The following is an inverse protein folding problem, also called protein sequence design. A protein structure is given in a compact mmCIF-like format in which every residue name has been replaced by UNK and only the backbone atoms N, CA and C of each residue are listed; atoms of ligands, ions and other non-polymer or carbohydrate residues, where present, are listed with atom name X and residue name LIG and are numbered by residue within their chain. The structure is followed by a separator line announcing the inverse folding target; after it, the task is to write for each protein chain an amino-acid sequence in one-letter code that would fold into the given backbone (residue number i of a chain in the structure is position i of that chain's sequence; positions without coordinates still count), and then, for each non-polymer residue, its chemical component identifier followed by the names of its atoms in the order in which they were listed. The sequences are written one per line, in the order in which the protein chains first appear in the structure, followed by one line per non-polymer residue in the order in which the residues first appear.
data_IF_097787806280
#
_entry.id   IF_097787806280
#
_cell.length_a   1.000
_cell.length_b   1.000
_cell.length_c   1.000
_cell.angle_alpha   90.00
_cell.angle_beta   90.00
_cell.angle_gamma   90.00
#
_symmetry.space_group_name_H-M   'P 1'
#
loop_
_entity.id
_entity.type
_entity.pdbx_description
1 polymer ?
#
# COMPACT_ATOMS: atom_id res chain seq x y z
N UNK A 1 -6.87 0.02 -4.89
CA UNK A 1 -6.71 0.19 -6.36
C UNK A 1 -5.63 1.55 -6.44
N UNK A 2 -5.75 2.09 -5.87
CA UNK A 2 -4.60 3.65 -6.44
C UNK A 2 -3.01 3.23 -5.83
N UNK A 3 -2.76 2.16 -4.91
CA UNK A 3 -1.48 1.88 -4.56
C UNK A 3 -1.16 1.42 -5.99
N UNK A 4 -2.04 0.15 -6.01
CA UNK A 4 -1.49 -0.39 -7.88
C UNK A 4 -1.70 0.30 -8.86
N UNK A 5 -2.46 1.59 -8.61
CA UNK A 5 -2.32 2.67 -10.05
C UNK A 5 -1.17 3.35 -10.19
N UNK A 6 -0.81 3.29 -8.92
CA UNK A 6 0.26 4.50 -8.61
C UNK A 6 1.90 3.48 -8.81
N UNK A 7 1.72 2.25 -8.65
CA UNK A 7 2.51 1.14 -9.20
C UNK A 7 3.03 1.22 -10.76
N UNK A 8 1.50 0.35 -11.41
CA UNK A 8 1.67 0.57 -12.44
C UNK A 8 1.88 2.01 -13.20
N UNK A 9 1.87 3.15 -12.95
CA UNK A 9 2.48 4.11 -13.69
C UNK A 9 3.98 4.37 -13.69
N UNK A 10 4.58 4.11 -11.94
CA UNK A 10 5.88 4.23 -12.16
C UNK A 10 6.57 2.52 -12.92
N UNK A 11 6.46 1.31 -12.96
CA UNK A 11 6.41 0.23 -13.67
C UNK A 11 6.72 0.85 -15.09
N UNK A 12 5.10 1.28 -15.81
CA UNK A 12 5.77 1.96 -17.53
C UNK A 12 7.08 2.88 -17.81
N UNK A 13 7.04 3.40 -16.73
CA UNK A 13 8.51 4.37 -16.71
C UNK A 13 9.68 3.68 -16.23
N UNK A 14 9.56 2.42 -16.47
CA UNK A 14 11.61 2.36 -15.58
C UNK A 14 12.13 1.64 -17.17
N UNK A 15 13.24 2.58 -17.07
CA UNK A 15 14.95 1.79 -17.91
C UNK A 15 15.05 0.39 -17.59
N UNK A 16 14.79 -0.09 -16.62
CA UNK A 16 15.05 -1.14 -15.94
C UNK A 16 14.13 -2.20 -16.08
N UNK A 17 14.18 -3.57 -16.15
CA UNK A 17 13.40 -4.59 -15.92
C UNK A 17 13.26 -4.71 -14.54
N UNK A 18 11.50 -4.55 -14.33
CA UNK A 18 10.90 -5.27 -12.99
C UNK A 18 9.93 -5.79 -13.48
N UNK A 19 9.26 -6.72 -12.19
CA UNK A 19 8.28 -7.68 -12.34
C UNK A 19 6.96 -7.06 -12.00
N UNK A 20 6.35 -6.57 -13.38
CA UNK A 20 5.46 -5.32 -13.12
C UNK A 20 4.07 -6.22 -12.65
N UNK A 21 4.12 -7.36 -13.11
CA UNK A 21 2.94 -8.22 -13.00
C UNK A 21 2.59 -8.48 -11.16
N UNK A 22 3.90 -9.26 -10.97
CA UNK A 22 4.16 -9.40 -9.22
C UNK A 22 3.66 -7.56 -8.43
N UNK A 23 4.45 -7.02 -8.69
CA UNK A 23 4.73 -5.19 -8.51
C UNK A 23 3.15 -5.31 -8.19
N UNK A 24 1.87 -5.52 -9.76
CA UNK A 24 0.81 -4.82 -9.80
C UNK A 24 -0.13 -5.92 -8.63
N UNK A 25 0.04 -7.02 -8.39
CA UNK A 25 -1.11 -8.22 -8.17
C UNK A 25 0.00 -7.71 -6.46
N UNK A 26 0.82 -7.58 -6.10
CA UNK A 26 0.91 -7.03 -4.40
C UNK A 26 0.39 -5.79 -4.10
N UNK A 27 0.68 -4.78 -4.74
CA UNK A 27 -0.27 -3.80 -4.51
C UNK A 27 -1.37 -3.92 -4.47
N UNK A 28 -1.96 -4.41 -5.48
CA UNK A 28 -3.69 -5.02 -5.12
C UNK A 28 -4.22 -5.57 -3.99
N UNK A 29 -3.53 -6.62 -3.72
CA UNK A 29 -3.80 -7.17 -2.50
C UNK A 29 -3.48 -7.02 -1.39
N UNK A 30 -1.81 -6.37 -0.87
CA UNK A 30 -1.58 -6.35 0.12
C UNK A 30 -1.97 -5.86 1.75
N UNK A 31 -3.55 -5.20 1.55
CA UNK A 31 -4.23 -4.28 2.50
C UNK A 31 -5.50 -5.18 2.58
N UNK A 32 -5.36 -6.55 2.55
CA UNK A 32 -7.00 -7.29 2.67
C UNK A 32 -7.71 -7.95 3.78
N UNK A 33 -6.38 -7.52 4.75
CA UNK A 33 -7.09 -8.15 6.25
C UNK A 33 -6.98 -6.76 6.83
N UNK A 34 -6.94 -5.37 6.06
CA UNK A 34 -7.46 -4.26 7.15
C UNK A 34 -9.21 -4.24 7.31
N UNK A 35 -9.86 -5.37 6.55
CA UNK A 35 -11.43 -4.88 7.22
C UNK A 35 -11.34 -5.71 8.69
N UNK A 36 -10.33 -6.60 9.06
CA UNK A 36 -10.19 -6.73 10.25
C UNK A 36 -9.93 -5.56 11.68
N UNK A 37 -9.05 -4.58 11.30
CA UNK A 37 -9.73 -3.37 12.18
C UNK A 37 -9.46 -2.23 12.07
N UNK A 38 -10.72 -2.67 11.12
CA UNK A 38 -11.24 -0.91 10.53
C UNK A 38 -12.22 -0.52 11.51
N UNK A 39 -11.72 0.65 11.92
CA UNK A 39 -12.79 1.46 12.94
C UNK A 39 -13.68 2.56 11.86
N UNK A 40 -15.11 2.04 11.80
CA UNK A 40 -15.97 2.55 11.19
C UNK A 40 -16.29 4.05 11.15
N UNK A 41 -15.88 4.76 12.92
CA UNK A 41 -15.79 6.18 12.79
C UNK A 41 -15.33 6.92 12.05
N UNK A 42 -14.12 6.53 11.14
CA UNK A 42 -13.17 7.22 10.64
C UNK A 42 -13.92 8.10 9.06
N UNK A 43 -14.52 7.28 8.37
CA UNK A 43 -15.10 7.40 7.21
C UNK A 43 -16.65 7.23 7.09
N UNK A 44 -17.57 7.37 7.97
CA UNK A 44 -18.92 6.60 7.85
C UNK A 44 -19.53 7.02 6.49
N UNK A 45 -19.08 7.56 5.32
CA UNK A 45 -19.83 8.21 4.26
C UNK A 45 -19.36 6.87 3.37
N UNK A 46 -18.42 6.03 3.50
CA UNK A 46 -18.15 4.89 3.08
C UNK A 46 -18.95 3.80 2.96
N UNK A 47 -20.27 3.41 4.20
CA UNK A 47 -20.55 2.34 4.63
C UNK A 47 -22.35 2.66 4.13
N UNK A 48 -22.33 3.79 3.53
CA UNK A 48 -23.86 4.44 3.33
C UNK A 48 -24.94 3.61 2.66
N UNK A 49 -24.40 2.94 1.40
CA UNK A 49 -25.23 2.17 0.61
C UNK A 49 -25.51 0.73 1.51
N UNK A 50 -24.53 0.17 1.79
CA UNK A 50 -25.12 -1.31 2.44
C UNK A 50 -25.29 -1.06 4.20
N UNK A 51 -24.94 0.07 4.59
CA UNK A 51 -25.10 0.41 5.94
C UNK A 51 -24.25 -0.40 6.92
N UNK A 52 -23.74 0.61 8.28
CA UNK A 52 -22.92 0.01 9.01
C UNK A 52 -23.11 -1.73 9.53
N UNK A 53 -24.20 -1.78 9.81
CA UNK A 53 -24.91 -3.15 10.40
C UNK A 53 -23.76 -4.48 9.24
N UNK A 54 -24.54 -4.01 7.90
CA UNK A 54 -23.92 -5.02 7.41
C UNK A 54 -22.25 -5.04 7.33
N UNK A 55 -21.18 -4.11 6.98
CA UNK A 55 -19.99 -3.86 7.45
C UNK A 55 -19.64 -4.62 8.80
N UNK A 56 -19.96 -4.40 9.74
CA UNK A 56 -19.38 -4.99 10.90
C UNK A 56 -19.91 -6.82 10.95
N UNK A 57 -21.09 -6.96 10.22
CA UNK A 57 -21.18 -8.39 10.66
C UNK A 57 -19.97 -9.14 9.18
N UNK A 58 -19.83 -8.53 8.09
CA UNK A 58 -18.79 -8.80 7.21
C UNK A 58 -17.13 -8.82 7.70
N UNK A 59 -16.99 -8.03 9.01
CA UNK A 59 -15.46 -7.86 9.64
C UNK A 59 -15.87 -8.92 10.80
N UNK A 60 -16.89 -9.15 11.43
CA UNK A 60 -17.08 -10.48 12.37
C UNK A 60 -16.80 -11.90 11.43
N UNK A 61 -17.21 -11.88 10.48
CA UNK A 61 -16.49 -12.71 9.45
C UNK A 61 -15.33 -13.42 9.30
N UNK A 62 -14.74 -12.47 8.78
CA UNK A 62 -13.67 -12.18 8.55
C UNK A 62 -12.61 -12.70 9.15
N UNK A 63 -12.81 -11.90 10.97
CA UNK A 63 -12.03 -12.18 12.36
C UNK A 63 -12.32 -13.82 11.89
N UNK A 64 -13.58 -14.48 12.69
CA UNK A 64 -13.80 -15.70 12.88
C UNK A 64 -13.53 -16.63 11.98
N UNK A 65 -12.85 -16.34 10.57
CA UNK A 65 -12.06 -17.12 9.59
C UNK A 65 -10.31 -17.54 9.68
N UNK A 66 -10.08 -14.95 10.04
CA UNK A 66 -9.04 -15.65 9.94
C UNK A 66 -8.11 -15.21 10.79
N UNK A 67 -8.58 -14.85 11.91
CA UNK A 67 -8.17 -14.11 13.12
C UNK A 67 -8.09 -12.90 13.48
N UNK A 68 -7.65 -12.48 14.72
CA UNK A 68 -7.22 -10.83 14.63
C UNK A 68 -6.23 -9.96 14.58
N UNK A 69 -5.48 -10.45 13.85
CA UNK A 69 -4.43 -9.85 12.86
C UNK A 69 -4.59 -9.41 11.66
N UNK A 70 -4.12 -8.58 11.25
CA UNK A 70 -4.65 -8.42 10.06
C UNK A 70 -3.80 -8.49 9.00
N UNK A 71 -2.49 -8.51 9.38
CA UNK A 71 -1.08 -9.01 8.71
C UNK A 71 -1.15 -10.49 8.41
N UNK A 72 -1.80 -11.53 9.15
CA UNK A 72 -1.97 -12.94 9.34
C UNK A 72 -2.89 -12.64 8.51
N UNK A 73 -3.95 -12.04 8.67
CA UNK A 73 -5.33 -12.48 7.42
C UNK A 73 -4.64 -12.09 6.37
N UNK A 74 -3.78 -11.12 5.74
CA UNK A 74 -3.93 -10.82 4.37
C UNK A 74 -3.08 -11.63 3.88
N UNK A 75 -2.33 -11.98 4.67
CA UNK A 75 -1.35 -13.72 3.91
C UNK A 75 -2.16 -15.10 3.95
N UNK A 76 -3.51 -14.83 4.75
CA UNK A 76 -3.81 -15.96 4.63
C UNK A 76 -5.51 -15.73 3.79
N UNK A 77 -5.91 -14.76 3.13
CA UNK A 77 -6.75 -14.51 2.03
C UNK A 77 -5.88 -14.77 0.85
N UNK A 78 -4.42 -14.13 0.80
CA UNK A 78 -3.83 -13.84 -0.28
C UNK A 78 -3.40 -15.82 -0.88
N UNK A 79 -3.03 -16.60 -0.24
CA UNK A 79 -2.75 -17.85 -0.27
C UNK A 79 -4.58 -18.93 -0.52
N UNK A 80 -5.58 -18.17 -0.22
CA UNK A 80 -6.74 -18.52 -0.39
C UNK A 80 -7.10 -18.13 -1.59
N UNK A 81 -7.06 -17.12 -1.86
CA UNK A 81 -7.18 -16.33 -3.42
C UNK A 81 -6.40 -17.15 -4.79
N UNK A 82 -5.34 -18.02 -4.32
CA UNK A 82 -4.16 -18.11 -5.34
C UNK A 82 -3.08 -17.50 -5.41
N UNK A 83 -2.95 -16.72 -4.54
CA UNK A 83 -1.37 -16.00 -5.25
C UNK A 83 -0.33 -16.21 -5.27
N UNK A 84 0.75 -16.39 -5.70
CA UNK A 84 1.98 -17.04 -5.90
C UNK A 84 2.89 -16.70 -4.78
N UNK A 85 3.93 -17.73 -4.21
CA UNK A 85 4.31 -17.29 -3.16
C UNK A 85 5.38 -16.28 -3.09
N UNK A 86 5.56 -16.04 -4.09
CA UNK A 86 6.68 -14.57 -4.81
C UNK A 86 6.13 -13.23 -4.39
N UNK A 87 4.42 -13.56 -4.98
CA UNK A 87 3.39 -12.41 -4.76
C UNK A 87 3.42 -11.99 -2.96
N UNK A 88 3.18 -12.98 -2.49
CA UNK A 88 3.13 -13.16 -0.73
C UNK A 88 3.65 -12.73 0.07
N UNK A 89 5.56 -13.01 -0.67
CA UNK A 89 6.62 -12.75 0.35
C UNK A 89 6.94 -10.92 -0.21
N UNK A 90 6.71 -10.64 -1.61
CA UNK A 90 6.47 -9.81 -1.56
C UNK A 90 5.43 -8.36 -0.57
N UNK A 91 3.99 -8.83 -0.41
CA UNK A 91 3.08 -8.52 0.19
C UNK A 91 3.54 -8.63 1.64
N UNK A 92 4.22 -9.67 1.86
CA UNK A 92 4.99 -10.26 3.59
C UNK A 92 5.98 -8.98 3.84
N UNK A 93 6.79 -8.17 3.18
CA UNK A 93 8.21 -7.79 3.43
C UNK A 93 8.14 -6.26 3.25
N UNK A 94 6.34 -5.77 2.71
CA UNK A 94 5.95 -4.40 2.68
C UNK A 94 6.12 -3.73 4.25
N UNK A 95 5.99 -4.31 5.35
CA UNK A 95 5.62 -3.66 6.52
C UNK A 95 6.61 -2.04 6.81
N UNK A 96 6.30 -1.38 6.96
CA UNK A 96 6.49 0.05 7.08
C UNK A 96 7.60 -0.57 8.65
N UNK A 97 7.62 -0.81 9.54
CA UNK A 97 8.80 -1.88 10.29
C UNK A 97 10.26 -1.90 9.70
N UNK A 98 9.39 -2.44 8.63
CA UNK A 98 11.03 -3.10 7.74
C UNK A 98 11.58 -2.18 6.47
N UNK A 99 11.50 -0.81 6.09
CA UNK A 99 12.05 0.65 5.87
C UNK A 99 13.68 0.17 5.94
N UNK A 100 14.10 0.05 6.97
CA UNK A 100 15.44 -0.09 6.62
C UNK A 100 16.75 -1.41 6.05
N UNK A 101 15.47 -2.70 6.30
CA UNK A 101 15.65 -3.51 5.20
C UNK A 101 15.27 -3.49 3.89
N UNK A 102 14.05 -2.81 3.28
CA UNK A 102 13.68 -2.25 2.31
C UNK A 102 14.59 -1.82 1.36
N UNK A 103 15.56 -1.00 2.01
CA UNK A 103 16.25 0.26 1.33
C UNK A 103 17.61 -0.06 1.43
N UNK A 104 17.87 -1.26 2.28
CA UNK A 104 19.10 -1.96 1.75
C UNK A 104 18.71 -2.96 1.23
N UNK A 105 17.82 -4.19 0.83
CA UNK A 105 17.56 -5.04 -0.03
C UNK A 105 18.15 -4.97 -1.35
N UNK A 106 17.98 -3.71 -2.25
CA UNK A 106 18.34 -3.63 -3.47
C UNK A 106 17.50 -4.08 -4.44
N UNK A 107 16.00 -4.83 -3.36
CA UNK A 107 15.07 -5.34 -4.67
C UNK A 107 14.25 -3.81 -4.59
N UNK A 108 14.22 -3.70 -6.10
CA UNK A 108 13.57 -2.51 -6.70
C UNK A 108 12.02 -3.16 -6.92
N UNK A 109 11.41 -4.25 -6.93
CA UNK A 109 9.98 -4.44 -7.06
C UNK A 109 9.65 -4.24 -5.58
N UNK A 110 10.59 -5.00 -4.69
CA UNK A 110 9.92 -4.48 -3.16
C UNK A 110 9.83 -2.61 -2.87
N UNK A 111 10.77 -2.11 -3.43
CA UNK A 111 11.04 -0.55 -3.42
C UNK A 111 9.57 0.03 -4.01
N UNK A 112 9.70 -0.32 -5.14
CA UNK A 112 8.46 0.06 -5.92
C UNK A 112 6.63 -0.22 -5.04
N UNK A 113 6.54 -1.31 -4.45
CA UNK A 113 5.37 -1.65 -3.84
C UNK A 113 5.10 -1.01 -2.78
N UNK A 114 6.35 -0.80 -1.86
CA UNK A 114 6.19 -0.20 -0.53
C UNK A 114 6.23 1.63 -0.98
N UNK A 115 6.97 1.82 -1.68
CA UNK A 115 7.08 3.59 -2.44
C UNK A 115 5.14 4.16 -2.79
N UNK A 116 4.61 3.46 -3.68
CA UNK A 116 3.41 3.27 -4.09
C UNK A 116 2.33 3.44 -3.00
N UNK A 117 2.00 2.49 -1.92
CA UNK A 117 1.52 2.48 -0.66
C UNK A 117 1.51 3.74 -0.21
N UNK A 118 2.87 4.48 0.20
CA UNK A 118 2.74 5.37 0.97
C UNK A 118 2.93 6.71 -0.15
N UNK A 119 2.56 6.87 -1.33
CA UNK A 119 1.97 7.94 -2.07
C UNK A 119 0.57 7.52 -2.15
N UNK A 120 -0.09 6.80 -1.61
CA UNK A 120 -1.61 6.60 -1.22
C UNK A 120 -2.10 7.48 -0.22
N UNK A 121 -3.05 8.24 -0.56
CA UNK A 121 -3.55 8.95 1.41
C UNK A 121 -4.85 8.58 1.21
N UNK A 122 -6.12 8.02 1.73
CA UNK A 122 -7.09 7.91 2.05
C UNK A 122 -8.00 8.31 0.60
N UNK A 123 -7.57 9.54 0.17
CA UNK A 123 -8.76 10.40 -0.76
C UNK A 123 -7.78 10.53 -1.95
N UNK A 124 -6.44 10.92 -2.18
CA UNK A 124 -5.74 11.58 -2.77
C UNK A 124 -4.38 10.82 -3.15
N UNK A 125 -3.66 10.78 -4.09
CA UNK A 125 -2.34 10.58 -4.31
C UNK A 125 -1.48 11.89 -4.03
N UNK A 126 -0.55 11.65 -3.06
CA UNK A 126 0.00 12.65 -2.21
C UNK A 126 1.77 12.46 -2.19
N UNK A 127 2.31 13.58 -2.07
CA UNK A 127 3.60 13.53 -1.88
C UNK A 127 4.09 12.59 -0.92
N UNK A 128 5.37 11.91 -0.80
CA UNK A 128 6.28 11.17 0.59
C UNK A 128 6.25 11.97 1.95
N UNK A 129 6.40 13.54 1.72
CA UNK A 129 6.15 14.82 2.50
C UNK A 129 5.01 15.05 3.15
N UNK A 130 3.80 15.06 2.30
CA UNK A 130 2.38 15.24 2.47
C UNK A 130 2.39 14.14 3.46
N UNK A 131 2.41 12.99 3.03
CA UNK A 131 1.77 11.54 3.63
C UNK A 131 2.25 11.17 4.52
N UNK A 132 3.36 11.79 5.14
CA UNK A 132 4.39 11.78 6.70
C UNK A 132 3.63 12.60 7.67
N UNK A 133 3.25 13.93 6.63
CA UNK A 133 2.71 14.59 7.66
C UNK A 133 0.75 14.52 8.25
N UNK A 134 0.33 13.50 7.57
CA UNK A 134 -0.77 13.04 7.94
C UNK A 134 -1.01 11.68 8.45
N UNK A 135 0.15 10.89 8.13
CA UNK A 135 0.67 10.06 8.87
C UNK A 135 0.44 10.56 10.33
N UNK A 136 1.60 11.46 10.85
CA UNK A 136 1.89 11.84 11.79
C UNK A 136 0.62 12.18 12.62
N UNK A 137 -0.36 12.90 12.42
CA UNK A 137 -2.13 13.51 13.03
C UNK A 137 -2.62 12.37 13.08
N UNK A 138 -2.87 11.08 11.65
CA UNK A 138 -4.04 10.43 12.55
C UNK A 138 -3.62 9.17 13.10
N UNK A 139 -2.46 8.57 13.03
CA UNK A 139 -1.31 8.03 14.33
C UNK A 139 -1.35 8.80 15.60
N UNK A 140 -1.35 9.89 15.75
CA UNK A 140 -0.98 10.36 17.35
C UNK A 140 -1.87 9.95 18.30
N UNK A 141 -1.46 9.00 19.18
CA UNK A 141 -2.23 8.45 20.28
C UNK A 141 -2.68 6.77 20.29
N UNK A 142 -2.03 6.29 18.59
CA UNK A 142 -2.30 4.96 18.56
C UNK A 142 -1.36 3.79 18.56
N UNK A 143 -1.67 2.77 19.07
CA UNK A 143 -0.49 1.60 19.63
C UNK A 143 0.53 1.57 18.25
N UNK A 144 0.36 2.24 17.26
CA UNK A 144 1.47 2.13 16.07
C UNK A 144 2.16 3.72 15.68
N UNK A 145 1.64 4.43 16.61
CA UNK A 145 2.63 5.79 16.37
C UNK A 145 3.89 5.48 16.49
N UNK A 146 4.67 6.08 16.12
CA UNK A 146 5.80 6.05 15.65
C UNK A 146 6.55 7.53 16.33
N UNK A 147 7.82 7.24 17.44
CA UNK A 147 8.21 8.53 18.24
C UNK A 147 8.85 9.33 17.02
N UNK A 148 9.84 10.47 17.72
CA UNK A 148 10.58 11.58 16.31
C UNK A 148 11.37 10.51 15.81
N UNK A 149 12.33 9.87 16.42
CA UNK A 149 13.81 9.27 15.58
C UNK A 149 12.96 8.63 14.81
N UNK A 150 12.17 7.35 15.38
CA UNK A 150 11.73 6.20 14.37
C UNK A 150 11.01 6.92 12.68
N UNK A 151 10.30 8.54 12.80
CA UNK A 151 10.00 9.37 12.20
C UNK A 151 10.73 9.76 10.95
N UNK A 152 11.77 10.26 11.49
CA UNK A 152 12.95 10.95 11.16
C UNK A 152 13.62 10.18 10.01
N UNK A 153 13.90 8.52 10.87
CA UNK A 153 14.75 7.82 9.97
C UNK A 153 13.51 7.05 8.91
N UNK A 154 12.18 6.76 9.22
CA UNK A 154 11.06 6.11 8.09
C UNK A 154 11.36 7.52 6.50
N UNK A 155 11.19 8.43 7.31
CA UNK A 155 11.31 9.31 6.35
C UNK A 155 12.63 9.13 5.83
N UNK A 156 13.90 9.24 6.34
CA UNK A 156 15.20 9.11 5.45
C UNK A 156 15.40 7.90 4.75
N UNK A 157 14.99 6.96 4.84
CA UNK A 157 14.50 5.89 4.02
C UNK A 157 13.62 5.68 2.81
N UNK A 158 12.96 6.14 3.27
CA UNK A 158 11.39 6.40 2.14
C UNK A 158 12.05 6.95 1.17
N UNK A 159 12.96 8.70 1.08
CA UNK A 159 13.22 9.30 0.28
C UNK A 159 14.38 8.90 -0.41
N UNK A 160 15.37 8.10 0.15
CA UNK A 160 16.29 7.35 -0.17
C UNK A 160 16.05 5.91 -1.47
N UNK A 161 14.94 5.73 -1.08
CA UNK A 161 14.01 4.49 -2.14
C UNK A 161 13.03 5.35 -3.20
N UNK A 162 12.50 6.49 -3.02
CA UNK A 162 12.27 7.69 -3.49
C UNK A 162 13.51 7.59 -4.84
N UNK A 163 14.50 7.90 -4.64
CA UNK A 163 16.06 8.68 -5.18
C UNK A 163 16.10 6.83 -6.26
N UNK A 164 16.01 6.17 -5.63
CA UNK A 164 16.68 5.21 -6.29
C UNK A 164 15.80 4.13 -7.14
N UNK A 165 14.65 4.60 -7.36
CA UNK A 165 13.19 3.97 -7.72
C UNK A 165 13.48 4.94 -9.15
N UNK A 166 13.80 6.70 -8.46
CA UNK A 166 13.42 7.27 -9.76
C UNK A 166 14.69 7.97 -10.62
N UNK A 167 16.04 7.18 -10.45
CA UNK A 167 17.08 7.27 -11.10
C UNK A 167 16.89 6.02 -12.25
N UNK A 168 15.88 5.29 -12.02
CA UNK A 168 15.92 4.49 -13.02
C UNK A 168 14.77 4.47 -14.17
N UNK A 169 14.21 5.72 -13.85
CA UNK A 169 12.34 6.13 -14.49
C UNK A 169 13.04 7.09 -15.43
N UNK A 170 11.99 7.27 -16.31
CA UNK A 170 11.74 8.56 -17.13
C UNK A 170 10.81 9.72 -16.59
N UNK A 171 10.38 9.55 -15.48
CA UNK A 171 9.05 10.19 -14.80
C UNK A 171 9.63 10.55 -13.56
N UNK A 172 9.84 12.04 -12.84
CA UNK A 172 9.80 12.65 -11.49
C UNK A 172 8.56 12.19 -10.53
N UNK A 173 8.76 12.34 -9.01
CA UNK A 173 7.95 12.30 -8.16
C UNK A 173 6.92 12.90 -8.18
N UNK A 174 7.04 14.00 -9.19
CA UNK A 174 5.93 15.39 -9.07
C UNK A 174 4.86 14.75 -10.18
N UNK A 175 5.43 13.92 -11.25
CA UNK A 175 4.19 13.59 -12.18
C UNK A 175 3.30 12.25 -12.21
N UNK A 176 3.61 12.09 -10.40
CA UNK A 176 2.31 11.45 -9.77
C UNK A 176 1.70 11.91 -8.95
N UNK A 177 0.73 11.79 -9.45
CA UNK A 177 -0.70 12.61 -8.94
C UNK A 177 -2.09 12.15 -9.32
N UNK A 178 -3.17 12.61 -9.01
CA UNK A 178 -4.61 11.70 -9.11
C UNK A 178 -5.00 11.50 -10.43
N UNK A 179 -4.45 12.82 -10.82
CA UNK A 179 -4.77 13.23 -12.97
C UNK A 179 -4.11 11.79 -13.69
N UNK A 180 -2.87 11.81 -13.43
CA UNK A 180 -1.79 11.13 -13.89
C UNK A 180 -1.90 9.43 -13.98
N UNK A 181 -2.46 9.05 -12.33
CA UNK A 181 -2.53 7.92 -12.20
C UNK A 181 -4.19 7.53 -12.63
N UNK A 182 -4.72 8.31 -12.92
CA UNK A 182 -6.36 7.76 -13.48
C UNK A 182 -6.76 7.10 -14.62
N UNK A 183 -6.09 6.98 -15.81
CA UNK A 183 -6.14 6.23 -16.94
C UNK A 183 -5.33 4.78 -16.20
N UNK A 184 -4.60 4.57 -15.29
CA UNK A 184 -4.37 2.83 -14.98
C UNK A 184 -5.24 2.50 -14.05
N UNK A 185 -5.80 3.60 -13.25
CA UNK A 185 -7.14 2.86 -12.41
C UNK A 185 -8.29 2.86 -12.95
N UNK A 186 -8.84 3.30 -14.01
CA UNK A 186 -9.74 2.40 -15.16
C UNK A 186 -9.47 1.28 -15.75
N UNK A 187 -7.93 0.90 -15.97
CA UNK A 187 -7.63 -0.40 -16.69
C UNK A 187 -7.62 -0.93 -15.41
N UNK A 188 -7.39 -0.99 -14.39
CA UNK A 188 -7.14 -2.18 -13.37
C UNK A 188 -8.46 -2.58 -12.58
N UNK A 189 -9.73 -0.99 -13.21
CA UNK A 189 -11.44 -1.77 -12.48
C UNK A 189 -11.72 -2.83 -13.66
N UNK A 190 -11.60 -2.89 -14.79
CA UNK A 190 -11.43 -3.72 -15.46
C UNK A 190 -10.56 -5.46 -15.57
N UNK A 191 -9.63 -5.32 -14.59
CA UNK A 191 -8.90 -6.81 -14.54
C UNK A 191 -9.90 -7.56 -14.67
N UNK A 192 -9.25 -8.80 -15.36
CA UNK A 192 -10.24 -9.89 -14.89
C UNK A 192 -8.79 -10.99 -14.30
N UNK A 193 -8.44 -11.45 -12.73
CA UNK A 193 -7.76 -12.14 -12.27
C UNK A 193 -8.83 -13.75 -12.58
#
# INVERSE_FOLDING_TARGET
MRVASIAEQICDSMNVKVDKDNIILACLFHDMGNIIKYDFIHFPEQYEKEGLDYWKKIQSEFISKYGQNEHVATLAIDKEIGLSLEIIELINDMDSKLMGKIYNSNNLNLEICKYSDLRAAPHSVVSINERMDEAKKRYKGHRNEFNQQERELFKENIMKIENQIFSHSNIKPEDINDESVKKYLEKLQNLSI
#
